data_IF_007617674667
#
_entry.id   IF_007617674667
#
_cell.length_a   1.000
_cell.length_b   1.000
_cell.length_c   1.000
_cell.angle_alpha   90.00
_cell.angle_beta   90.00
_cell.angle_gamma   90.00
#
_symmetry.space_group_name_H-M   'P 1'
#
loop_
_entity.id
_entity.type
_entity.pdbx_description
1 polymer ?
#
# COMPACT_ATOMS: atom_id res chain seq x y z
N UNK A 1 -9.82 -8.95 -51.68
CA UNK A 1 -9.36 -8.39 -51.07
C UNK A 1 -10.58 -7.25 -50.43
N UNK A 2 -11.36 -6.67 -52.01
CA UNK A 2 -12.01 -5.50 -51.67
C UNK A 2 -13.02 -5.96 -50.69
N UNK A 3 -13.72 -7.29 -51.46
CA UNK A 3 -14.56 -7.91 -50.62
C UNK A 3 -14.58 -8.02 -48.91
N UNK A 4 -13.47 -8.11 -48.42
CA UNK A 4 -13.16 -8.61 -46.93
C UNK A 4 -13.43 -7.24 -46.33
N UNK A 5 -12.77 -6.04 -46.67
CA UNK A 5 -12.59 -4.63 -46.55
C UNK A 5 -14.11 -4.12 -45.94
N UNK A 6 -14.86 -4.42 -47.23
CA UNK A 6 -16.39 -4.28 -47.06
C UNK A 6 -17.03 -5.17 -46.31
N UNK A 7 -16.75 -5.93 -46.34
CA UNK A 7 -17.63 -6.90 -45.20
C UNK A 7 -16.86 -6.99 -43.84
N UNK A 8 -15.99 -6.22 -43.53
CA UNK A 8 -16.00 -5.73 -42.18
C UNK A 8 -16.48 -4.29 -41.97
N UNK A 9 -16.18 -3.76 -42.95
CA UNK A 9 -16.62 -2.30 -42.85
C UNK A 9 -18.28 -2.26 -42.40
N UNK A 10 -19.16 -3.31 -43.27
CA UNK A 10 -20.70 -3.44 -42.93
C UNK A 10 -20.87 -3.59 -41.76
N UNK A 11 -20.29 -5.14 -41.21
CA UNK A 11 -19.84 -5.71 -40.20
C UNK A 11 -19.77 -4.65 -38.44
N UNK A 12 -18.95 -3.70 -38.63
CA UNK A 12 -18.52 -2.54 -37.91
C UNK A 12 -20.15 -1.60 -37.50
N UNK A 13 -20.59 -1.64 -38.84
CA UNK A 13 -21.27 0.01 -39.08
C UNK A 13 -22.55 -0.98 -38.24
N UNK A 14 -23.30 -2.03 -38.54
CA UNK A 14 -23.92 -2.94 -37.56
C UNK A 14 -23.61 -3.04 -36.42
N UNK A 15 -22.74 -3.41 -35.71
CA UNK A 15 -22.33 -3.79 -34.39
C UNK A 15 -22.12 -2.27 -33.75
N UNK A 16 -21.65 -1.15 -34.47
CA UNK A 16 -22.05 0.03 -33.93
C UNK A 16 -23.26 0.66 -33.05
N UNK A 17 -24.07 0.22 -34.59
CA UNK A 17 -25.77 0.84 -34.60
C UNK A 17 -26.53 0.27 -33.66
N UNK A 18 -26.13 -1.56 -33.16
CA UNK A 18 -26.58 -2.22 -32.19
C UNK A 18 -26.19 -1.77 -30.32
N UNK A 19 -24.91 -1.48 -30.70
CA UNK A 19 -24.42 -1.06 -29.25
C UNK A 19 -25.35 0.41 -29.18
N UNK A 20 -25.29 1.38 -29.97
CA UNK A 20 -26.18 2.48 -29.59
C UNK A 20 -27.42 2.38 -29.72
N UNK A 21 -28.36 1.35 -29.97
CA UNK A 21 -29.64 0.86 -29.75
C UNK A 21 -29.68 0.27 -28.28
N UNK A 22 -28.39 -0.33 -27.42
CA UNK A 22 -28.56 -0.89 -26.14
C UNK A 22 -28.60 -2.24 -26.32
N UNK A 23 -28.84 -3.27 -27.65
CA UNK A 23 -28.65 -4.21 -28.14
C UNK A 23 -27.53 -5.23 -27.83
N UNK A 24 -26.89 -5.01 -26.43
CA UNK A 24 -24.97 -5.24 -26.21
C UNK A 24 -24.63 -6.40 -26.46
N UNK A 25 -25.61 -7.45 -26.09
CA UNK A 25 -25.47 -9.41 -26.68
C UNK A 25 -25.50 -9.26 -28.09
N UNK A 26 -26.23 -8.82 -29.23
CA UNK A 26 -26.61 -8.37 -30.47
C UNK A 26 -24.83 -7.78 -31.39
N UNK A 27 -25.03 -7.04 -30.68
CA UNK A 27 -23.69 -5.78 -30.65
C UNK A 27 -22.38 -7.34 -30.89
N UNK A 28 -22.44 -7.49 -29.70
CA UNK A 28 -20.88 -8.40 -29.19
C UNK A 28 -20.90 -9.68 -30.68
N UNK A 29 -22.36 -10.26 -30.77
CA UNK A 29 -22.30 -11.47 -31.83
C UNK A 29 -21.62 -10.97 -32.84
N UNK A 30 -22.05 -9.78 -33.30
CA UNK A 30 -21.41 -9.09 -34.92
C UNK A 30 -19.92 -8.66 -34.52
N UNK A 31 -19.34 -7.87 -33.59
CA UNK A 31 -18.05 -8.24 -33.01
C UNK A 31 -17.20 -9.14 -33.34
N UNK A 32 -17.90 -10.30 -32.43
CA UNK A 32 -17.53 -11.36 -32.80
C UNK A 32 -17.12 -11.90 -34.16
N UNK A 33 -18.11 -11.85 -35.28
CA UNK A 33 -17.98 -12.02 -36.12
C UNK A 33 -16.61 -11.96 -36.98
N UNK A 34 -16.63 -10.22 -36.94
CA UNK A 34 -14.91 -9.51 -36.92
C UNK A 34 -14.22 -10.23 -36.56
N UNK A 35 -13.98 -10.95 -35.25
CA UNK A 35 -12.98 -11.16 -34.72
C UNK A 35 -12.51 -12.70 -35.21
N UNK A 36 -13.03 -13.45 -35.84
CA UNK A 36 -13.55 -14.40 -36.33
C UNK A 36 -13.22 -14.53 -38.00
N UNK A 37 -13.00 -13.21 -38.51
CA UNK A 37 -12.31 -13.21 -39.43
C UNK A 37 -11.34 -12.40 -39.67
N UNK A 38 -10.92 -11.41 -38.77
CA UNK A 38 -9.38 -11.21 -38.19
C UNK A 38 -9.51 -10.64 -37.00
N UNK A 39 -8.64 -11.69 -36.07
CA UNK A 39 -8.60 -11.67 -34.39
C UNK A 39 -7.57 -10.36 -33.86
N UNK A 40 -6.89 -9.88 -34.98
CA UNK A 40 -5.95 -8.48 -34.69
C UNK A 40 -6.66 -7.23 -34.66
N UNK A 41 -7.72 -7.20 -34.44
CA UNK A 41 -8.12 -5.49 -35.02
C UNK A 41 -8.30 -4.70 -33.40
N UNK A 42 -7.46 -4.29 -33.06
CA UNK A 42 -7.51 -3.56 -31.80
C UNK A 42 -8.86 -2.98 -31.70
N UNK A 43 -9.60 -2.12 -32.40
CA UNK A 43 -10.58 -1.89 -32.18
C UNK A 43 -12.19 -2.17 -31.93
N UNK A 44 -12.46 -3.55 -31.98
CA UNK A 44 -12.94 -4.49 -32.01
C UNK A 44 -12.89 -4.90 -30.83
N UNK A 45 -11.54 -5.05 -30.22
CA UNK A 45 -11.31 -5.60 -28.85
C UNK A 45 -11.74 -4.48 -27.66
N UNK A 46 -11.24 -3.27 -27.94
CA UNK A 46 -11.73 -1.95 -27.12
C UNK A 46 -13.30 -2.00 -27.50
N UNK A 47 -13.97 -1.97 -28.69
CA UNK A 47 -15.59 -2.13 -28.23
C UNK A 47 -16.51 -3.23 -27.70
N UNK A 48 -15.45 -4.47 -27.73
CA UNK A 48 -16.11 -5.84 -26.91
C UNK A 48 -15.95 -5.90 -25.57
N UNK A 49 -14.69 -5.00 -24.79
CA UNK A 49 -14.79 -4.70 -23.86
C UNK A 49 -15.60 -3.84 -23.17
N UNK A 50 -16.24 -2.76 -24.00
CA UNK A 50 -16.76 -1.62 -23.42
C UNK A 50 -18.73 -2.18 -23.43
N UNK A 51 -18.40 -2.93 -24.68
CA UNK A 51 -19.88 -3.89 -24.18
C UNK A 51 -20.04 -4.50 -23.44
N UNK A 52 -19.16 -5.84 -22.65
CA UNK A 52 -18.93 -6.99 -21.75
C UNK A 52 -18.92 -6.01 -20.49
N UNK A 53 -18.42 -4.38 -20.59
CA UNK A 53 -18.63 -3.56 -18.91
C UNK A 53 -20.32 -3.06 -18.89
N UNK A 54 -21.13 -2.71 -20.09
CA UNK A 54 -22.06 -2.40 -19.92
C UNK A 54 -22.96 -3.87 -19.72
N UNK A 55 -22.45 -4.77 -19.81
CA UNK A 55 -22.72 -6.35 -19.27
C UNK A 55 -22.89 -6.39 -17.98
N UNK A 56 -21.91 -6.14 -17.19
CA UNK A 56 -21.62 -6.34 -16.10
C UNK A 56 -20.48 -7.43 -15.94
N UNK A 57 -20.22 -7.71 -17.22
CA UNK A 57 -19.19 -9.11 -17.23
C UNK A 57 -17.80 -8.14 -17.20
N UNK A 58 -17.26 -7.93 -16.10
CA UNK A 58 -15.91 -6.63 -15.84
C UNK A 58 -14.37 -7.76 -15.97
N UNK A 59 -14.86 -9.18 -15.93
CA UNK A 59 -13.85 -10.23 -16.31
C UNK A 59 -13.55 -10.17 -17.71
N UNK A 60 -14.81 -10.29 -18.52
CA UNK A 60 -14.55 -10.43 -19.75
C UNK A 60 -13.78 -8.97 -20.57
N UNK A 61 -14.43 -8.39 -20.15
CA UNK A 61 -14.16 -6.43 -20.46
C UNK A 61 -12.83 -6.37 -20.08
N UNK A 62 -12.23 -6.99 -18.83
CA UNK A 62 -10.89 -6.81 -18.83
C UNK A 62 -10.12 -6.88 -19.80
N UNK A 63 -10.17 -8.71 -19.99
CA UNK A 63 -9.28 -9.75 -20.90
C UNK A 63 -9.78 -8.51 -22.29
N UNK A 64 -10.47 -8.73 -22.82
CA UNK A 64 -10.74 -7.53 -24.06
C UNK A 64 -9.91 -6.57 -24.17
N UNK A 65 -10.15 -5.48 -23.06
CA UNK A 65 -9.05 -3.96 -23.04
C UNK A 65 -8.12 -4.74 -23.06
N UNK A 66 -7.06 -5.31 -22.15
CA UNK A 66 -5.87 -6.27 -22.52
C UNK A 66 -5.43 -6.45 -23.64
N UNK A 67 -6.28 -7.64 -24.68
CA UNK A 67 -6.38 -7.92 -25.42
C UNK A 67 -5.74 -6.03 -26.33
N UNK A 68 -7.08 -5.86 -26.73
CA UNK A 68 -6.70 -4.13 -27.03
C UNK A 68 -5.67 -3.72 -27.09
N UNK A 69 -5.36 -2.85 -26.07
CA UNK A 69 -3.62 -2.30 -25.69
C UNK A 69 -2.86 -3.21 -25.96
N UNK A 70 -2.52 -4.71 -26.08
CA UNK A 70 -1.60 -5.43 -26.52
C UNK A 70 -1.29 -5.39 -28.09
N UNK A 71 -2.32 -4.80 -29.08
CA UNK A 71 -2.45 -5.38 -30.30
C UNK A 71 -2.00 -3.59 -30.17
N UNK A 72 -2.44 -2.57 -29.83
CA UNK A 72 -2.11 -1.48 -30.27
C UNK A 72 -1.74 -0.62 -28.87
N UNK A 73 -0.38 -0.57 -28.92
CA UNK A 73 0.14 -0.10 -26.83
C UNK A 73 0.11 1.52 -27.27
N UNK A 74 0.08 2.43 -28.31
CA UNK A 74 0.15 3.60 -28.11
C UNK A 74 -1.05 4.26 -28.44
N UNK A 75 -2.75 3.79 -28.09
CA UNK A 75 -3.45 3.76 -28.30
C UNK A 75 -4.39 4.47 -27.02
N UNK A 76 -4.49 5.73 -26.81
CA UNK A 76 -4.97 6.30 -25.72
C UNK A 76 -6.44 5.27 -25.22
N UNK A 77 -7.54 5.40 -26.25
CA UNK A 77 -8.90 4.98 -25.88
C UNK A 77 -8.86 3.64 -25.52
N UNK A 78 -7.72 2.84 -25.89
CA UNK A 78 -7.92 1.14 -25.74
C UNK A 78 -7.57 1.47 -23.80
N UNK A 79 -6.26 2.17 -23.67
CA UNK A 79 -5.66 2.32 -22.27
C UNK A 79 -7.17 2.42 -21.02
N UNK A 80 -7.49 4.05 -21.37
CA UNK A 80 -8.57 4.27 -20.39
C UNK A 80 -9.72 2.95 -20.76
N UNK A 81 -10.12 2.61 -21.51
CA UNK A 81 -11.00 1.03 -21.38
C UNK A 81 -10.18 0.41 -20.69
N UNK A 82 -9.08 0.05 -20.91
CA UNK A 82 -8.09 -1.02 -19.61
C UNK A 82 -8.07 -0.50 -18.43
N UNK A 83 -8.34 0.90 -18.30
CA UNK A 83 -8.30 1.76 -17.04
C UNK A 83 -9.13 1.18 -16.18
N UNK A 84 -10.55 1.90 -16.95
CA UNK A 84 -11.87 1.89 -16.47
C UNK A 84 -12.22 0.23 -16.14
N UNK A 85 -12.38 -0.78 -17.33
CA UNK A 85 -12.03 -2.41 -16.37
C UNK A 85 -11.29 -3.25 -15.59
N UNK A 86 -10.24 -2.39 -15.39
CA UNK A 86 -8.93 -2.78 -14.50
C UNK A 86 -9.91 -2.02 -12.62
N UNK A 87 -10.48 -0.67 -13.29
CA UNK A 87 -11.27 -0.04 -11.99
C UNK A 87 -12.11 -0.62 -11.48
N UNK A 88 -13.08 -1.49 -12.25
CA UNK A 88 -14.83 -2.16 -11.61
C UNK A 88 -13.58 -3.34 -10.99
N UNK A 89 -13.19 -4.00 -11.58
CA UNK A 89 -12.65 -5.28 -11.15
C UNK A 89 -11.69 -4.94 -9.71
N UNK A 90 -11.06 -3.91 -9.16
CA UNK A 90 -10.77 -3.13 -8.13
C UNK A 90 -9.52 -3.59 -7.91
N UNK A 91 -8.81 -3.82 -9.39
CA UNK A 91 -7.00 -3.01 -9.73
C UNK A 91 -6.89 -1.79 -9.65
N UNK A 92 -6.93 -1.47 -8.84
CA UNK A 92 -6.62 0.12 -8.76
C UNK A 92 -5.11 0.64 -9.60
N UNK A 93 -3.94 -0.37 -8.97
CA UNK A 93 -2.65 -0.03 -9.25
C UNK A 93 -2.53 -0.22 -10.68
N UNK A 94 -3.02 -1.24 -11.55
CA UNK A 94 -3.45 -1.05 -12.67
C UNK A 94 -4.31 0.01 -13.56
N UNK A 95 -5.21 0.37 -13.27
CA UNK A 95 -5.87 1.61 -13.28
C UNK A 95 -5.44 2.78 -13.41
N UNK A 96 -5.10 2.89 -12.30
CA UNK A 96 -3.91 4.56 -12.40
C UNK A 96 -2.93 4.07 -13.17
N UNK A 97 -1.76 3.05 -13.57
CA UNK A 97 -1.10 2.80 -14.60
C UNK A 97 -1.18 3.21 -15.96
N UNK A 98 -2.46 2.98 -16.20
CA UNK A 98 -3.11 2.80 -17.68
C UNK A 98 -3.59 4.52 -17.66
N UNK A 99 -4.36 5.27 -16.63
CA UNK A 99 -4.26 6.66 -16.85
C UNK A 99 -3.20 7.64 -16.90
N UNK A 100 -1.91 7.18 -15.98
CA UNK A 100 -0.76 8.11 -16.43
C UNK A 100 -0.26 7.59 -18.21
N UNK A 101 -0.44 6.50 -18.16
CA UNK A 101 0.44 5.91 -19.73
C UNK A 101 -0.63 6.48 -20.58
N UNK A 102 -2.52 7.01 -20.84
CA UNK A 102 -3.04 7.36 -21.38
C UNK A 102 -2.61 8.64 -21.23
N UNK A 103 -2.57 9.48 -20.35
CA UNK A 103 -2.06 10.96 -20.13
C UNK A 103 -0.57 11.07 -20.79
N UNK A 104 -0.07 10.33 -20.99
CA UNK A 104 1.58 10.48 -21.65
C UNK A 104 1.27 10.38 -22.62
N UNK A 105 0.29 9.79 -23.83
CA UNK A 105 -0.11 9.47 -25.09
C UNK A 105 -0.83 10.67 -25.74
N UNK A 106 -1.80 10.82 -24.52
CA UNK A 106 -2.93 12.39 -25.26
C UNK A 106 -2.12 13.85 -25.49
N UNK A 107 -2.42 14.51 -26.92
CA UNK A 107 -1.82 15.90 -26.55
C UNK A 107 -1.99 17.20 -25.80
N UNK A 108 -0.83 17.52 -25.63
CA UNK A 108 -0.76 18.36 -24.30
C UNK A 108 -2.27 19.14 -24.46
N UNK A 109 -2.66 19.44 -25.23
CA UNK A 109 -3.88 20.78 -25.66
C UNK A 109 -5.65 19.76 -25.62
N UNK A 110 -4.93 18.79 -25.64
CA UNK A 110 -6.34 17.68 -25.69
C UNK A 110 -7.45 17.81 -24.26
N UNK A 111 -8.69 18.05 -24.91
CA UNK A 111 -9.63 18.68 -23.68
C UNK A 111 -10.06 17.12 -22.47
N UNK A 112 -9.85 15.56 -23.24
CA UNK A 112 -9.64 14.63 -22.40
C UNK A 112 -8.57 14.52 -21.10
N UNK A 113 -7.65 15.04 -21.54
CA UNK A 113 -6.68 14.84 -20.85
C UNK A 113 -7.26 15.63 -19.03
N UNK A 114 -8.11 16.56 -19.47
CA UNK A 114 -9.08 17.23 -17.87
C UNK A 114 -9.64 16.07 -17.02
N UNK A 115 -10.39 15.40 -17.98
CA UNK A 115 -11.02 14.07 -17.90
C UNK A 115 -10.20 13.24 -16.74
N UNK A 116 -9.26 12.32 -17.25
CA UNK A 116 -8.14 11.58 -17.52
C UNK A 116 -7.77 11.81 -16.04
N UNK A 117 -6.98 13.43 -15.84
CA UNK A 117 -6.52 13.42 -14.51
C UNK A 117 -7.21 13.58 -13.02
N UNK A 118 -9.09 14.11 -14.41
CA UNK A 118 -10.04 13.57 -12.70
C UNK A 118 -9.73 12.32 -12.04
N UNK A 119 -10.15 11.34 -13.03
CA UNK A 119 -10.17 10.32 -13.34
C UNK A 119 -9.28 9.38 -12.18
N UNK A 120 -7.68 10.06 -12.56
CA UNK A 120 -6.74 9.43 -11.91
C UNK A 120 -6.63 9.98 -10.15
N UNK A 121 -7.54 11.19 -10.08
CA UNK A 121 -7.27 11.24 -9.08
C UNK A 121 -8.47 10.58 -7.89
N UNK A 122 -9.89 9.61 -8.19
CA UNK A 122 -10.27 9.47 -8.27
C UNK A 122 -9.63 7.66 -7.82
N UNK A 123 -9.01 7.48 -8.83
CA UNK A 123 -8.19 5.89 -8.80
C UNK A 123 -7.34 6.37 -7.21
N UNK A 124 -7.08 7.18 -7.53
CA UNK A 124 -5.54 7.41 -6.35
C UNK A 124 -6.52 7.66 -4.78
N UNK A 125 -7.73 8.26 -4.88
CA UNK A 125 -8.04 8.16 -3.32
C UNK A 125 -9.04 7.03 -3.14
N UNK A 126 -9.39 6.48 -4.41
CA UNK A 126 -9.71 4.76 -4.01
C UNK A 126 -8.31 4.02 -3.25
N UNK A 127 -6.94 3.73 -4.14
CA UNK A 127 -6.10 3.46 -3.63
C UNK A 127 -5.69 3.85 -2.20
N UNK A 128 -5.27 5.14 -1.87
CA UNK A 128 -5.32 6.06 -0.59
C UNK A 128 -6.37 5.22 0.56
N UNK A 129 -7.33 5.26 0.03
CA UNK A 129 -8.34 4.18 0.85
C UNK A 129 -8.37 2.96 1.45
N UNK A 130 -7.80 1.95 0.66
CA UNK A 130 -7.97 0.61 0.14
C UNK A 130 -6.48 0.39 1.41
N UNK A 131 -5.30 1.34 1.09
CA UNK A 131 -4.20 1.48 2.18
C UNK A 131 -4.76 1.58 3.67
N UNK A 132 -5.33 2.67 3.87
CA UNK A 132 -5.91 3.58 5.05
C UNK A 132 -6.42 1.84 6.05
N UNK A 133 -7.54 1.23 4.87
CA UNK A 133 -8.41 0.21 5.40
C UNK A 133 -7.09 -0.73 5.90
N UNK A 134 -6.30 -1.29 5.06
CA UNK A 134 -5.47 -2.42 5.18
C UNK A 134 -4.69 -2.29 5.98
N UNK A 135 -4.25 -0.83 6.60
CA UNK A 135 -3.06 -0.27 8.19
C UNK A 135 -4.06 -0.35 9.12
N UNK A 136 -5.53 -0.17 9.16
CA UNK A 136 -5.78 -0.16 10.26
C UNK A 136 -6.60 1.59 10.87
N UNK A 137 -5.81 2.11 9.80
CA UNK A 137 -5.77 4.18 9.83
C UNK A 137 -6.50 4.73 8.88
N UNK A 138 -7.98 4.44 9.47
CA UNK A 138 -8.91 5.32 8.13
C UNK A 138 -8.73 6.56 7.71
N UNK A 139 -8.19 7.30 8.68
CA UNK A 139 -7.47 8.59 7.84
C UNK A 139 -6.44 9.00 7.72
N UNK A 140 -5.94 7.61 7.06
CA UNK A 140 -4.81 7.45 6.69
C UNK A 140 -4.88 8.31 5.18
N UNK A 141 -4.10 9.31 4.53
CA UNK A 141 -4.04 9.38 3.27
C UNK A 141 -2.39 9.62 2.84
N UNK A 142 -2.20 8.72 1.91
CA UNK A 142 -0.82 8.83 0.99
C UNK A 142 -0.90 8.65 -0.17
N UNK A 143 -0.48 9.64 -1.16
CA UNK A 143 -0.38 9.35 -2.63
C UNK A 143 1.06 9.28 -2.59
N UNK A 144 1.02 8.47 -3.56
CA UNK A 144 2.17 7.09 -4.08
C UNK A 144 2.27 7.33 -5.74
N UNK A 145 3.15 7.37 -6.26
CA UNK A 145 3.71 7.22 -7.93
C UNK A 145 3.55 5.55 -7.88
N UNK A 146 2.51 5.69 -9.14
CA UNK A 146 2.36 4.11 -9.88
C UNK A 146 3.37 3.64 -10.85
N UNK A 147 4.41 4.52 -11.55
CA UNK A 147 5.01 3.82 -11.93
C UNK A 147 6.11 3.47 -11.69
N UNK A 148 6.67 2.30 -12.57
CA UNK A 148 7.58 1.25 -12.44
C UNK A 148 8.80 1.29 -13.55
N UNK A 149 8.53 2.73 -14.49
CA UNK A 149 9.59 2.60 -15.90
C UNK A 149 10.54 3.26 -15.46
N UNK A 150 11.01 3.96 -14.53
CA UNK A 150 12.09 4.87 -14.02
C UNK A 150 12.14 5.74 -15.03
N UNK A 151 11.03 6.36 -15.32
CA UNK A 151 10.65 8.22 -15.44
C UNK A 151 10.04 8.58 -14.76
N UNK A 152 9.68 8.42 -13.58
CA UNK A 152 9.10 8.98 -12.55
C UNK A 152 10.60 9.80 -11.62
N UNK A 153 9.65 10.94 -11.34
CA UNK A 153 11.27 11.89 -11.13
C UNK A 153 11.58 11.19 -9.66
N UNK A 154 10.71 10.94 -8.82
CA UNK A 154 10.91 10.53 -7.51
C UNK A 154 11.81 9.18 -7.25
N UNK A 155 11.59 8.69 -8.36
CA UNK A 155 12.77 6.87 -8.53
C UNK A 155 11.66 6.23 -7.08
N UNK A 156 12.40 4.87 -6.63
CA UNK A 156 11.51 4.74 -5.50
C UNK A 156 11.10 5.32 -4.43
N UNK A 157 11.45 6.72 -4.44
CA UNK A 157 10.78 7.07 -2.77
C UNK A 157 9.42 7.42 -3.21
N UNK A 158 9.03 7.69 -4.32
CA UNK A 158 7.18 7.80 -4.51
C UNK A 158 7.02 7.24 -4.34
N UNK A 159 7.19 5.65 -4.11
CA UNK A 159 7.05 4.07 -3.91
C UNK A 159 6.20 3.76 -2.22
N UNK A 160 5.04 3.36 -2.25
CA UNK A 160 4.94 2.70 -0.85
C UNK A 160 5.40 0.90 -0.71
N UNK A 161 6.65 0.83 -0.10
CA UNK A 161 7.22 -0.35 -0.03
C UNK A 161 6.40 -1.41 1.07
N UNK A 162 6.59 -2.72 0.65
CA UNK A 162 5.75 -3.93 1.81
C UNK A 162 6.49 -3.65 3.21
N UNK A 163 7.63 -3.16 3.17
CA UNK A 163 8.43 -3.51 4.46
C UNK A 163 8.05 -1.98 4.95
N UNK A 164 7.26 -0.66 4.67
CA UNK A 164 6.90 0.77 4.66
C UNK A 164 5.43 0.19 5.35
N UNK A 165 4.45 -0.64 4.89
CA UNK A 165 3.12 -1.25 4.81
C UNK A 165 3.30 -2.07 6.33
N UNK A 166 4.24 -2.95 6.34
CA UNK A 166 4.94 -3.89 7.57
C UNK A 166 4.91 -2.91 8.84
N UNK A 167 6.08 -1.95 8.79
CA UNK A 167 5.91 -1.36 9.80
C UNK A 167 4.92 -0.49 9.97
N UNK A 168 4.40 0.20 9.64
CA UNK A 168 2.88 1.24 9.50
C UNK A 168 2.46 0.22 10.38
N UNK A 169 1.03 -1.04 9.95
CA UNK A 169 0.81 -2.02 10.72
C UNK A 169 1.57 -2.48 11.57
N UNK A 170 2.63 -2.87 11.98
CA UNK A 170 2.99 -2.98 13.03
C UNK A 170 2.93 -1.93 14.49
N UNK A 171 3.24 -0.45 14.23
CA UNK A 171 2.88 -0.02 14.82
C UNK A 171 1.88 0.53 15.17
N UNK A 172 0.68 0.30 14.41
CA UNK A 172 -1.09 0.45 14.42
C UNK A 172 -1.56 -0.35 15.24
N UNK A 173 -0.71 -1.62 15.45
CA UNK A 173 -1.65 -2.84 15.93
C UNK A 173 -1.06 -2.86 17.48
N UNK A 174 0.54 -3.05 17.26
CA UNK A 174 0.63 -3.03 18.78
C UNK A 174 0.75 -2.22 19.76
N UNK A 175 0.10 -2.44 20.83
CA UNK A 175 -0.12 -1.21 21.87
C UNK A 175 1.14 -1.01 22.66
N UNK A 176 2.06 -1.37 22.91
CA UNK A 176 3.42 -1.04 23.06
C UNK A 176 4.16 -0.02 22.81
N UNK A 177 3.88 -0.39 21.65
CA UNK A 177 4.64 0.41 19.93
C UNK A 177 3.87 1.96 20.15
N UNK A 178 2.41 1.89 20.18
CA UNK A 178 1.61 2.82 20.31
C UNK A 178 1.83 3.54 21.29
N UNK A 179 1.80 2.93 22.90
CA UNK A 179 1.82 3.87 23.80
C UNK A 179 3.76 4.67 24.12
N UNK A 180 4.32 4.27 23.48
CA UNK A 180 5.53 4.38 23.20
C UNK A 180 6.05 6.13 21.91
N UNK A 181 5.10 5.65 20.81
CA UNK A 181 4.69 6.80 20.05
C UNK A 181 4.13 8.23 20.48
N UNK A 182 3.03 7.88 21.39
CA UNK A 182 1.93 8.70 21.72
C UNK A 182 2.82 9.69 22.87
N UNK A 183 3.01 11.19 22.05
CA UNK A 183 3.88 12.27 23.15
C UNK A 183 5.30 12.25 22.98
N UNK A 184 5.58 11.71 22.42
CA UNK A 184 7.25 11.29 21.76
C UNK A 184 7.63 11.65 20.79
N UNK A 185 9.14 11.89 20.93
CA UNK A 185 10.29 12.74 19.37
C UNK A 185 10.27 11.35 18.68
N UNK A 186 9.53 11.94 17.40
CA UNK A 186 10.02 10.03 16.75
C UNK A 186 11.01 11.10 15.02
N UNK A 187 11.94 10.78 14.67
CA UNK A 187 12.57 10.36 13.41
C UNK A 187 12.56 9.40 12.75
N UNK A 188 12.23 9.51 11.52
CA UNK A 188 12.23 8.18 10.27
C UNK A 188 13.42 9.35 9.42
N UNK A 189 14.23 8.29 8.79
CA UNK A 189 15.14 7.41 7.79
C UNK A 189 14.35 7.55 6.76
N UNK A 190 14.84 8.14 5.85
CA UNK A 190 14.22 7.62 4.12
C UNK A 190 12.97 7.18 4.22
N UNK A 191 12.42 8.57 4.53
CA UNK A 191 10.61 8.47 4.54
C UNK A 191 9.75 8.24 3.39
N UNK A 192 10.72 8.50 2.26
CA UNK A 192 9.94 7.97 0.98
C UNK A 192 8.98 9.06 0.52
N UNK A 193 7.48 7.75 0.58
CA UNK A 193 6.05 8.32 0.70
C UNK A 193 5.77 9.02 2.28
N UNK A 194 6.64 8.74 3.10
CA UNK A 194 5.94 9.31 4.92
C UNK A 194 5.70 8.05 5.34
N UNK A 195 4.66 7.41 4.71
CA UNK A 195 3.92 6.11 5.13
C UNK A 195 3.93 5.80 6.46
N UNK A 196 5.34 5.32 6.96
CA UNK A 196 5.27 5.32 8.34
C UNK A 196 5.85 6.27 9.54
N UNK A 197 6.46 7.26 9.01
CA UNK A 197 5.95 8.68 9.80
C UNK A 197 5.11 9.77 10.24
N UNK A 198 3.99 9.38 8.68
CA UNK A 198 2.59 9.69 9.34
C UNK A 198 1.94 8.97 9.93
N UNK A 199 2.08 7.77 10.21
CA UNK A 199 1.58 6.57 10.39
C UNK A 199 2.30 7.45 12.00
N UNK A 200 2.86 7.19 12.74
CA UNK A 200 3.47 7.49 13.96
C UNK A 200 2.70 8.92 13.94
N UNK A 201 2.98 9.82 13.59
CA UNK A 201 2.36 11.45 13.76
C UNK A 201 0.75 11.12 14.25
N UNK A 202 -0.36 10.09 13.31
CA UNK A 202 -1.74 9.62 13.70
C UNK A 202 -1.48 9.03 14.82
N UNK A 203 -0.57 8.30 15.22
CA UNK A 203 -0.51 7.89 16.59
C UNK A 203 0.01 9.06 17.57
N UNK A 204 -0.19 10.05 17.32
CA UNK A 204 0.02 10.82 18.31
C UNK A 204 1.74 11.52 18.80
N UNK A 205 2.42 11.04 17.52
CA UNK A 205 4.23 11.41 18.15
C UNK A 205 4.41 12.76 17.05
N UNK A 206 5.32 13.32 17.74
CA UNK A 206 6.20 14.61 17.30
C UNK A 206 7.39 13.91 16.20
N UNK A 207 6.80 14.15 15.09
CA UNK A 207 7.53 13.50 13.74
C UNK A 207 8.01 14.30 12.77
N UNK A 208 10.00 14.02 12.80
CA UNK A 208 11.00 14.73 11.73
C UNK A 208 10.76 13.03 10.69
N UNK A 209 10.32 14.04 9.40
CA UNK A 209 10.61 13.09 8.56
C UNK A 209 11.50 13.31 7.76
N UNK A 210 12.81 12.20 7.17
CA UNK A 210 13.80 12.86 6.78
C UNK A 210 13.68 11.96 5.46
N UNK A 211 14.56 12.57 4.24
CA UNK A 211 14.95 12.07 3.15
C UNK A 211 15.60 13.03 2.51
N UNK A 212 16.00 12.85 0.87
CA UNK A 212 16.46 13.55 0.08
C UNK A 212 16.08 14.72 -0.55
N UNK A 213 16.78 16.42 -0.69
CA UNK A 213 15.91 17.07 -0.89
C UNK A 213 15.03 16.92 -1.91
N UNK A 214 15.02 16.17 -3.17
CA UNK A 214 14.43 16.01 -4.35
C UNK A 214 12.86 14.98 -3.74
N UNK A 215 12.92 14.58 -2.96
CA UNK A 215 11.94 13.81 -2.51
C UNK A 215 11.18 14.50 -1.10
N UNK A 216 11.59 15.86 -0.59
CA UNK A 216 10.83 16.39 0.54
C UNK A 216 9.04 17.04 -0.65
N UNK A 217 9.30 17.25 -1.63
CA UNK A 217 8.17 17.91 -2.56
C UNK A 217 6.92 17.40 -1.62
N UNK A 218 6.90 15.95 -2.51
CA UNK A 218 6.10 15.40 -2.56
C UNK A 218 5.60 14.23 -0.89
N UNK A 219 7.02 14.59 -0.12
CA UNK A 219 6.44 14.05 1.33
C UNK A 219 5.50 15.16 2.08
N UNK A 220 5.46 16.55 1.67
CA UNK A 220 5.33 17.81 2.01
C UNK A 220 4.22 17.50 1.87
N UNK A 221 3.61 17.68 0.20
CA UNK A 221 2.35 17.01 0.07
C UNK A 221 1.21 16.37 0.76
N UNK A 222 2.14 14.65 1.32
CA UNK A 222 1.57 13.63 1.95
C UNK A 222 1.27 14.23 3.27
N UNK A 223 2.32 14.93 3.99
CA UNK A 223 1.84 15.57 5.36
C UNK A 223 0.70 16.26 5.54
N UNK A 224 0.76 17.17 4.45
CA UNK A 224 -0.11 18.36 4.50
C UNK A 224 -1.44 17.47 4.39
N UNK A 225 -1.55 16.70 3.18
CA UNK A 225 -2.76 15.65 3.23
C UNK A 225 -3.13 15.27 4.61
N UNK A 226 -2.65 14.91 5.59
CA UNK A 226 -2.62 14.43 6.95
C UNK A 226 -2.85 15.32 8.09
N UNK A 227 -2.68 16.87 7.70
CA UNK A 227 -2.50 18.12 8.80
C UNK A 227 -3.14 17.41 9.90
N UNK A 228 -4.88 17.71 9.07
CA UNK A 228 -6.02 17.99 10.21
C UNK A 228 -5.90 16.61 11.17
N UNK A 229 -5.96 15.29 10.47
CA UNK A 229 -5.76 14.29 11.39
C UNK A 229 -4.79 13.92 12.39
N UNK A 230 -3.43 14.05 11.38
CA UNK A 230 -2.39 14.30 12.91
C UNK A 230 -2.75 15.40 14.06
N UNK A 231 -3.06 16.41 13.68
CA UNK A 231 -3.74 17.72 14.99
C UNK A 231 -4.86 16.99 15.43
N UNK A 232 -5.60 15.87 15.25
CA UNK A 232 -6.49 15.49 16.01
C UNK A 232 -6.01 14.26 17.06
N UNK A 233 -4.96 14.18 16.81
CA UNK A 233 -4.28 13.01 17.15
C UNK A 233 -3.57 13.41 18.22
N UNK A 234 -3.15 14.89 18.32
CA UNK A 234 -2.46 15.28 19.17
C UNK A 234 -0.81 15.20 18.80
N UNK A 235 -0.66 15.21 17.25
CA UNK A 235 0.91 14.58 16.59
C UNK A 235 1.30 15.29 16.26
N UNK A 236 2.36 16.17 15.35
CA UNK A 236 2.62 16.64 14.74
C UNK A 236 4.12 16.16 13.39
N UNK A 237 4.15 16.60 12.42
CA UNK A 237 4.89 16.29 11.57
C UNK A 237 5.46 17.19 10.73
N UNK A 238 6.81 17.11 10.53
CA UNK A 238 7.16 17.70 9.33
C UNK A 238 8.55 17.41 8.61
N UNK A 239 8.87 17.74 7.12
CA UNK A 239 10.13 16.94 6.55
C UNK A 239 11.03 17.51 6.32
N UNK A 240 12.28 17.37 6.55
CA UNK A 240 13.38 18.05 6.49
C UNK A 240 14.12 16.90 6.04
N UNK A 241 15.35 17.90 4.80
CA UNK A 241 16.78 17.04 3.99
C UNK A 241 17.69 16.31 5.34
N UNK A 242 17.62 15.07 4.95
CA UNK A 242 18.90 14.33 5.72
C UNK A 242 19.63 13.04 4.73
N UNK A 243 20.83 13.53 3.52
CA UNK A 243 21.38 12.24 3.15
C UNK A 243 22.67 11.98 4.35
N UNK A 244 22.32 10.59 4.46
CA UNK A 244 22.95 9.68 5.26
C UNK A 244 25.11 10.02 4.73
N UNK A 245 24.83 10.58 3.64
CA UNK A 245 26.19 10.03 2.97
C UNK A 245 27.20 11.74 3.52
N UNK A 246 26.66 12.86 4.34
CA UNK A 246 26.96 13.96 4.85
C UNK A 246 27.90 13.74 6.22
N UNK A 247 26.92 12.75 6.67
CA UNK A 247 27.67 11.93 7.87
C UNK A 247 29.29 11.36 7.95
N UNK A 248 29.19 11.25 6.38
CA UNK A 248 30.78 10.92 6.32
C UNK A 248 32.20 11.63 5.93
N UNK A 249 31.25 12.56 5.64
CA UNK A 249 32.02 13.75 4.77
C UNK A 249 32.44 14.95 6.14
N UNK A 250 31.73 14.84 6.95
CA UNK A 250 32.26 15.59 8.39
C UNK A 250 32.86 14.60 9.13
N UNK A 251 34.10 15.06 8.95
CA UNK A 251 35.39 14.25 9.54
C UNK A 251 35.26 14.73 11.34
N UNK A 252 34.22 15.02 11.73
CA UNK A 252 33.47 15.19 13.27
C UNK A 252 32.32 14.80 13.81
N UNK A 253 32.15 14.35 14.39
CA UNK A 253 31.41 13.53 14.90
C UNK A 253 30.53 14.01 15.53
N UNK A 254 30.00 15.24 15.43
CA UNK A 254 28.64 16.44 15.77
C UNK A 254 27.48 16.38 14.91
N UNK A 255 26.74 15.50 15.04
CA UNK A 255 25.05 15.59 14.61
C UNK A 255 25.00 16.71 15.54
N UNK A 256 24.17 18.23 14.70
CA UNK A 256 23.66 18.70 15.45
C UNK A 256 22.63 18.71 15.01
N UNK A 257 20.81 19.14 15.85
CA UNK A 257 19.80 19.20 15.26
C UNK A 257 19.33 20.26 14.07
N UNK A 258 20.38 21.19 14.06
CA UNK A 258 20.75 22.43 13.23
C UNK A 258 21.25 22.59 11.89
N UNK A 259 21.85 21.06 11.61
CA UNK A 259 22.14 20.50 10.04
C UNK A 259 20.97 20.40 9.29
N UNK A 260 19.67 19.91 9.98
CA UNK A 260 18.44 20.28 8.89
C UNK A 260 18.51 21.33 8.17
N UNK A 261 18.75 21.30 7.12
CA UNK A 261 18.66 22.58 6.29
C UNK A 261 17.37 22.39 5.70
N UNK A 262 16.50 23.36 6.03
CA UNK A 262 15.04 24.32 5.35
C UNK A 262 15.13 23.67 3.61
N UNK A 263 13.71 23.37 3.03
CA UNK A 263 14.00 23.69 1.55
C UNK A 263 14.13 25.30 1.34
N UNK A 264 15.45 25.36 0.67
CA UNK A 264 15.86 26.33 0.36
C UNK A 264 15.29 26.56 -1.32
N UNK A 265 14.51 28.23 -1.45
CA UNK A 265 13.46 28.47 -2.62
C UNK A 265 14.82 28.52 -3.60
N UNK A 266 14.65 28.27 -4.71
CA UNK A 266 15.23 28.33 -6.22
C UNK A 266 15.04 29.72 -6.56
N UNK A 267 16.31 30.54 -6.51
CA UNK A 267 16.57 31.30 -6.55
C UNK A 267 18.44 31.97 -6.57
N UNK A 268 18.79 32.36 -7.57
CA UNK A 268 20.35 32.81 -7.76
C UNK A 268 20.57 33.72 -6.70
N UNK A 269 21.80 34.06 -6.45
CA UNK A 269 22.54 35.10 -6.43
C UNK A 269 23.37 35.43 -4.72
N UNK A 270 24.38 35.84 -4.63
CA UNK A 270 24.53 36.45 -3.28
C UNK A 270 24.69 36.33 -2.04
N UNK A 271 25.51 35.51 -1.30
CA UNK A 271 26.46 35.44 -0.34
C UNK A 271 26.32 36.93 0.52
N UNK A 272 25.52 36.68 1.56
CA UNK A 272 25.24 37.41 2.93
C UNK A 272 24.56 37.16 3.92
N UNK A 273 25.78 36.89 5.05
CA UNK A 273 25.00 37.09 6.12
C UNK A 273 24.07 36.17 6.84
N UNK A 274 24.92 35.41 8.04
CA UNK A 274 24.98 34.18 8.70
C UNK A 274 23.90 34.65 10.03
N UNK A 275 24.06 36.06 10.17
CA UNK A 275 23.46 36.65 11.90
C UNK A 275 22.49 37.13 11.95
N UNK A 276 20.83 37.07 10.98
CA UNK A 276 20.15 37.33 10.71
C UNK A 276 18.49 36.15 11.25
N UNK A 277 18.97 34.77 11.06
CA UNK A 277 17.54 33.81 11.52
C UNK A 277 18.04 33.37 13.00
N UNK A 278 18.57 34.05 14.28
CA UNK A 278 18.55 33.10 15.46
C UNK A 278 17.76 33.61 16.03
N UNK A 279 16.64 34.08 15.84
CA UNK A 279 15.18 34.57 17.00
C UNK A 279 13.90 33.64 16.48
N UNK A 280 13.93 33.14 15.58
CA UNK A 280 12.21 32.09 15.06
C UNK A 280 12.64 30.83 15.84
N UNK A 281 13.95 30.22 16.04
CA UNK A 281 13.51 29.22 16.32
C UNK A 281 13.37 28.51 18.09
N UNK A 282 13.19 29.42 18.52
CA UNK A 282 12.49 29.36 20.58
C UNK A 282 10.76 28.95 20.43
N UNK A 283 10.64 28.47 19.93
CA UNK A 283 9.48 27.41 20.44
C UNK A 283 9.15 26.14 19.67
N UNK A 284 9.48 24.86 19.82
CA UNK A 284 9.43 23.75 20.86
C UNK A 284 9.97 22.51 21.05
N UNK A 285 10.71 22.66 22.48
CA UNK A 285 11.05 21.46 23.41
C UNK A 285 12.18 20.78 23.11
N UNK A 286 13.55 21.44 23.37
CA UNK A 286 14.56 20.37 23.35
C UNK A 286 14.45 19.16 24.20
N UNK A 287 13.59 18.29 23.74
CA UNK A 287 13.84 16.76 24.08
C UNK A 287 14.36 16.04 22.69
N UNK A 288 15.44 15.26 23.59
CA UNK A 288 15.73 14.03 22.94
C UNK A 288 14.99 12.85 21.58
N UNK A 289 15.92 12.84 20.70
CA UNK A 289 14.84 11.24 19.89
C UNK A 289 14.58 10.18 20.81
N UNK A 290 13.26 10.13 21.22
CA UNK A 290 13.09 8.25 21.78
C UNK A 290 12.82 7.44 20.67
N UNK A 291 12.70 7.12 19.73
CA UNK A 291 12.19 7.01 18.89
C UNK A 291 12.40 7.02 17.41
N UNK A 292 13.57 6.39 16.99
CA UNK A 292 13.72 6.07 15.31
C UNK A 292 13.12 4.91 14.37
N UNK A 293 12.68 5.50 13.62
CA UNK A 293 11.68 4.37 12.36
C UNK A 293 12.46 4.83 10.88
N UNK A 294 12.63 3.26 10.42
CA UNK A 294 12.96 3.34 8.98
C UNK A 294 12.66 1.58 8.39
N UNK A 295 12.20 2.36 6.93
CA UNK A 295 11.23 0.81 5.95
C UNK A 295 12.16 0.54 4.82
N UNK A 296 12.62 -0.28 4.69
CA UNK A 296 13.82 -0.51 3.43
C UNK A 296 14.86 0.06 2.84
N UNK A 297 15.60 0.73 4.41
CA UNK A 297 16.91 1.20 3.85
C UNK A 297 17.85 1.38 3.16
N UNK A 298 18.21 -0.28 2.71
CA UNK A 298 19.17 -0.57 2.46
C UNK A 298 18.54 -2.30 0.89
N UNK A 299 19.06 -1.17 -0.35
CA UNK A 299 19.02 -2.10 -1.39
C UNK A 299 20.20 -2.17 -2.24
N UNK A 300 21.27 -1.68 -1.79
CA UNK A 300 22.41 -1.52 -2.11
C UNK A 300 23.42 -1.57 -1.42
N UNK A 301 24.80 -2.47 -1.19
CA UNK A 301 25.91 -2.20 -0.49
C UNK A 301 26.29 -0.97 -0.58
N UNK A 302 26.23 0.01 -0.98
CA UNK A 302 27.08 1.20 -1.02
C UNK A 302 26.20 1.94 0.36
N UNK A 303 24.70 2.34 0.91
CA UNK A 303 24.04 2.41 1.43
C UNK A 303 24.61 1.94 2.59
N UNK A 304 24.88 0.71 3.05
CA UNK A 304 25.04 0.34 4.56
C UNK A 304 26.34 0.91 5.05
N UNK A 305 27.38 1.57 5.09
CA UNK A 305 28.02 2.10 6.11
C UNK A 305 27.53 3.52 5.96
N UNK A 306 27.33 3.99 5.31
CA UNK A 306 26.41 5.94 5.34
C UNK A 306 25.21 5.29 6.71
N UNK A 307 24.87 4.57 6.48
CA UNK A 307 23.40 4.18 7.07
C UNK A 307 23.68 3.84 8.47
N UNK A 308 24.42 3.19 8.65
CA UNK A 308 25.43 2.68 10.20
C UNK A 308 25.74 3.80 10.63
N UNK A 309 26.58 4.71 9.98
CA UNK A 309 27.27 6.06 10.62
C UNK A 309 26.37 6.72 10.91
N UNK A 310 25.09 7.15 10.50
CA UNK A 310 23.70 8.04 10.53
C UNK A 310 23.57 7.85 12.12
N UNK A 311 23.21 6.16 12.33
CA UNK A 311 22.11 5.40 13.30
C UNK A 311 23.05 5.48 14.52
N UNK A 312 24.66 5.53 14.14
CA UNK A 312 25.51 5.43 15.62
C UNK A 312 25.91 7.17 15.74
N UNK A 313 26.07 7.97 14.88
CA UNK A 313 25.85 9.50 15.18
C UNK A 313 24.71 9.99 16.17
N UNK A 314 23.83 9.87 15.64
CA UNK A 314 22.18 9.77 16.60
C UNK A 314 22.38 9.45 17.47
N UNK A 315 22.80 8.43 17.70
CA UNK A 315 22.75 7.71 18.89
C UNK A 315 24.01 8.39 20.06
N UNK A 316 25.03 8.87 19.50
CA UNK A 316 26.01 9.80 20.67
C UNK A 316 24.85 11.12 20.73
N UNK A 317 23.77 11.60 20.53
CA UNK A 317 23.16 12.62 20.61
C UNK A 317 21.68 12.34 21.57
N UNK A 318 21.21 10.94 20.83
CA UNK A 318 20.58 10.49 21.82
C UNK A 318 20.41 9.37 22.19
N UNK A 319 21.17 9.20 23.31
CA UNK A 319 21.65 7.58 23.83
C UNK A 319 20.87 6.55 24.36
N UNK A 320 19.81 7.22 24.47
CA UNK A 320 18.14 6.09 24.79
C UNK A 320 17.49 5.66 23.76
N UNK A 321 17.66 6.63 22.60
CA UNK A 321 16.53 5.92 21.46
C UNK A 321 16.47 4.45 20.94
N UNK A 322 15.44 4.41 20.92
CA UNK A 322 14.52 2.98 20.34
C UNK A 322 14.82 2.85 18.79
N UNK A 323 15.38 2.09 18.01
CA UNK A 323 15.29 1.95 17.13
C UNK A 323 14.69 0.96 16.74
N UNK A 324 13.39 1.09 15.33
CA UNK A 324 13.01 0.09 14.84
C UNK A 324 13.03 0.11 13.14
N UNK A 325 13.77 -0.58 12.69
CA UNK A 325 13.99 -1.14 11.20
C UNK A 325 13.26 -1.96 10.47
N UNK A 326 12.43 -1.95 9.29
CA UNK A 326 11.51 -2.84 8.93
C UNK A 326 12.58 -3.11 7.41
N UNK A 327 13.19 -4.43 7.31
CA UNK A 327 14.07 -4.63 6.38
C UNK A 327 13.63 -5.71 5.36
N UNK A 328 13.44 -5.61 4.00
CA UNK A 328 13.29 -6.84 2.84
C UNK A 328 14.19 -7.24 2.79
N UNK A 329 14.66 -8.80 3.18
CA UNK A 329 15.75 -9.26 2.28
C UNK A 329 15.77 -9.64 0.97
N UNK A 330 17.01 -9.07 0.95
CA UNK A 330 16.93 -8.89 -1.20
C UNK A 330 18.61 -10.11 -1.53
N UNK A 331 19.71 -9.79 -0.59
CA UNK A 331 20.20 -10.73 -1.03
C UNK A 331 21.36 -11.05 0.01
N UNK A 332 21.44 -12.01 0.03
CA UNK A 332 22.17 -12.55 1.26
C UNK A 332 23.73 -11.65 1.33
N UNK A 333 24.46 -10.89 0.49
CA UNK A 333 25.50 -10.67 0.41
C UNK A 333 25.43 -8.95 1.33
N UNK A 334 23.97 -8.55 0.71
CA UNK A 334 23.55 -6.95 1.27
C UNK A 334 23.33 -6.83 2.52
N UNK A 335 22.53 -8.01 3.28
CA UNK A 335 21.82 -8.47 4.22
C UNK A 335 23.25 -8.73 5.24
N UNK A 336 23.97 -9.54 4.98
CA UNK A 336 24.77 -9.69 5.74
C UNK A 336 26.12 -8.37 6.02
N UNK A 337 26.33 -8.09 5.04
CA UNK A 337 27.20 -6.30 4.94
C UNK A 337 26.63 -5.81 5.92
N UNK A 338 24.88 -5.43 5.90
CA UNK A 338 23.98 -4.95 6.71
C UNK A 338 24.22 -4.95 8.36
N UNK A 339 24.46 -6.51 8.30
CA UNK A 339 24.02 -6.85 9.57
C UNK A 339 25.49 -6.99 10.69
N UNK A 340 26.66 -7.23 9.85
CA UNK A 340 27.47 -7.04 10.28
C UNK A 340 27.99 -5.77 10.46
N UNK A 341 28.32 -4.81 9.40
CA UNK A 341 28.41 -3.79 9.99
C UNK A 341 27.40 -2.79 11.11
N UNK A 342 25.89 -3.31 11.57
CA UNK A 342 25.52 -3.11 12.27
C UNK A 342 25.95 -3.50 13.86
N UNK A 343 26.48 -4.86 13.85
CA UNK A 343 26.59 -5.44 15.22
C UNK A 343 28.86 -4.89 15.78
N UNK A 344 29.08 -4.41 14.02
CA UNK A 344 30.33 -3.81 14.65
C UNK A 344 30.70 -2.76 15.02
N UNK A 345 29.47 -1.76 14.67
CA UNK A 345 29.45 0.00 15.46
C UNK A 345 28.17 -0.20 16.94
N UNK A 346 28.01 -1.88 17.85
CA UNK A 346 27.65 -1.49 18.60
C UNK A 346 26.01 -1.61 18.82
N UNK A 347 25.54 -2.29 17.93
CA UNK A 347 24.23 -2.22 18.02
C UNK A 347 23.47 -3.11 17.71
N UNK A 348 22.48 -4.18 18.62
CA UNK A 348 21.84 -5.42 18.95
C UNK A 348 20.90 -5.71 18.23
N UNK A 349 20.90 -6.76 17.41
CA UNK A 349 19.62 -6.87 16.87
C UNK A 349 18.96 -7.58 17.09
N UNK A 350 17.80 -7.58 17.60
CA UNK A 350 16.30 -8.39 17.82
C UNK A 350 15.34 -8.03 16.66
N UNK A 351 14.99 -9.30 16.23
CA UNK A 351 13.61 -9.56 15.21
C UNK A 351 12.36 -9.60 16.25
N UNK A 352 11.77 -8.57 15.97
CA UNK A 352 10.38 -8.22 16.44
C UNK A 352 9.04 -8.86 15.90
N UNK A 353 8.91 -9.23 14.99
CA UNK A 353 8.40 -9.75 13.61
C UNK A 353 8.55 -10.14 12.43
N UNK A 354 7.87 -10.89 11.55
CA UNK A 354 8.27 -11.08 10.45
C UNK A 354 7.14 -11.95 9.83
N UNK A 355 6.78 -11.54 8.28
CA UNK A 355 5.94 -12.09 7.48
C UNK A 355 6.24 -13.76 7.19
N UNK A 356 4.84 -13.94 7.17
CA UNK A 356 5.13 -15.44 6.79
C UNK A 356 4.94 -15.67 5.72
N UNK A 357 4.86 -16.99 5.13
CA UNK A 357 5.06 -17.16 3.56
C UNK A 357 3.81 -17.04 2.96
N UNK A 358 2.99 -16.31 2.34
CA UNK A 358 1.78 -16.23 1.73
C UNK A 358 1.22 -17.62 1.31
N UNK A 359 0.92 -18.59 2.06
CA UNK A 359 -0.24 -19.96 1.31
C UNK A 359 -0.19 -19.67 -0.17
N UNK A 360 0.42 -20.25 -1.06
CA UNK A 360 -0.05 -20.19 -2.43
C UNK A 360 -1.95 -20.99 -1.95
N UNK A 361 -2.70 -20.36 -1.67
CA UNK A 361 -3.98 -21.18 -2.19
C UNK A 361 -3.90 -22.02 -3.49
N UNK A 362 -3.21 -23.07 -3.50
CA UNK A 362 -3.35 -24.62 -4.79
C UNK A 362 -4.59 -24.23 -4.79
N UNK A 363 -5.32 -23.87 -6.02
CA UNK A 363 -6.75 -23.80 -6.86
C UNK A 363 -7.03 -23.00 -7.50
N UNK A 364 -7.10 -22.55 -9.16
CA UNK A 364 -7.32 -21.84 -9.18
C UNK A 364 -8.74 -22.06 -10.65
N UNK A 365 -9.28 -23.44 -10.18
CA UNK A 365 -10.26 -24.60 -10.56
C UNK A 365 -11.38 -24.71 -9.84
N UNK A 366 -11.86 -24.91 -8.89
CA UNK A 366 -12.34 -24.85 -7.97
C UNK A 366 -13.12 -24.68 -6.63
N UNK A 367 -13.99 -23.60 -7.01
CA UNK A 367 -14.57 -22.39 -6.24
C UNK A 367 -16.42 -22.69 -7.35
N UNK A 368 -16.71 -24.08 -7.43
CA UNK A 368 -17.97 -24.00 -8.02
C UNK A 368 -18.89 -23.09 -6.86
N UNK A 369 -19.35 -22.32 -7.51
CA UNK A 369 -19.96 -21.01 -6.36
C UNK A 369 -21.72 -21.95 -6.62
N UNK A 370 -22.02 -22.78 -5.49
CA UNK A 370 -23.12 -23.36 -5.26
C UNK A 370 -22.83 -24.25 -3.78
N UNK A 371 -22.71 -23.73 -2.78
CA UNK A 371 -23.01 -24.59 -1.21
C UNK A 371 -22.29 -23.29 -0.63
N UNK A 372 -23.09 -23.02 0.56
CA UNK A 372 -22.20 -22.23 2.23
C UNK A 372 -22.24 -23.36 2.73
N UNK A 373 -21.29 -24.33 2.84
CA UNK A 373 -20.51 -24.96 3.96
C UNK A 373 -19.42 -24.36 3.99
N UNK A 374 -19.54 -23.76 5.65
CA UNK A 374 -18.08 -23.95 6.32
C UNK A 374 -16.85 -25.23 6.01
N UNK A 375 -15.82 -24.85 5.34
CA UNK A 375 -14.81 -26.15 5.57
C UNK A 375 -13.87 -25.67 6.68
N UNK A 376 -15.18 -26.57 7.84
CA UNK A 376 -13.84 -26.66 8.78
C UNK A 376 -12.52 -27.40 8.41
N UNK A 377 -11.58 -27.02 8.39
CA UNK A 377 -10.20 -27.90 8.37
C UNK A 377 -10.01 -28.09 9.83
N UNK A 378 -10.26 -29.61 10.03
CA UNK A 378 -9.79 -30.14 11.45
C UNK A 378 -8.50 -30.36 11.31
N UNK A 379 -7.23 -29.72 12.37
CA UNK A 379 -6.49 -29.77 12.44
C UNK A 379 -5.92 -31.02 13.39
N UNK A 380 -5.37 -32.08 12.66
CA UNK A 380 -5.15 -33.40 13.62
C UNK A 380 -4.02 -32.66 14.43
N UNK A 381 -3.78 -32.93 15.08
CA UNK A 381 -2.52 -33.02 15.76
C UNK A 381 -1.99 -34.61 16.22
N UNK A 382 -0.52 -35.02 15.37
CA UNK A 382 -0.21 -35.84 15.61
C UNK A 382 0.65 -35.68 16.93
N UNK A 383 0.58 -37.06 17.89
CA UNK A 383 1.76 -38.49 18.19
C UNK A 383 1.36 -39.02 18.35
N UNK A 384 2.10 -40.43 18.36
CA UNK A 384 2.37 -41.67 18.84
C UNK A 384 1.40 -42.37 19.05
N UNK A 385 2.13 -44.27 19.05
CA UNK A 385 1.49 -45.14 18.98
C UNK A 385 0.72 -45.81 19.84
N UNK A 386 -0.45 -46.10 19.55
CA UNK A 386 -0.39 -48.36 20.42
C UNK A 386 -2.12 -47.94 20.11
N UNK A 387 -2.77 -49.62 19.70
CA UNK A 387 -4.53 -49.71 19.11
C UNK A 387 -4.81 -50.21 20.67
N UNK A 388 -6.17 -49.69 21.26
CA UNK A 388 -7.11 -50.62 21.52
C UNK A 388 -8.50 -49.89 21.79
N UNK A 389 -9.27 -50.41 21.48
CA UNK A 389 -10.59 -50.50 22.28
C UNK A 389 -11.70 -50.18 22.71
N UNK A 390 -12.80 -49.19 22.45
CA UNK A 390 -14.43 -49.09 23.06
C UNK A 390 -14.54 -49.17 23.90
N UNK A 391 -14.70 -48.21 24.61
CA UNK A 391 -16.69 -47.99 25.40
C UNK A 391 -16.84 -46.86 25.78
N UNK A 392 -18.20 -46.46 25.38
CA UNK A 392 -18.97 -45.41 26.01
C UNK A 392 -19.69 -45.63 27.50
N UNK A 393 -20.33 -45.39 28.36
CA UNK A 393 -20.03 -43.92 28.87
C UNK A 393 -20.63 -44.24 30.37
N UNK A 394 -20.34 -42.71 31.13
CA UNK A 394 -20.90 -42.03 32.58
C UNK A 394 -20.89 -41.27 32.84
N UNK A 395 -21.61 -39.99 33.42
CA UNK A 395 -21.52 -38.98 33.97
C UNK A 395 -21.12 -39.02 35.24
N UNK A 396 -22.18 -38.33 36.73
CA UNK A 396 -22.03 -36.61 36.49
C UNK A 396 -21.68 -36.17 38.15
N UNK A 397 -20.87 -35.08 38.08
CA UNK A 397 -20.76 -34.47 39.48
C UNK A 397 -20.19 -33.29 39.46
N UNK A 398 -20.37 -32.03 39.71
CA UNK A 398 -21.64 -31.45 40.80
C UNK A 398 -20.84 -30.14 41.96
N UNK A 399 -21.80 -28.92 41.77
CA UNK A 399 -21.49 -28.04 42.92
C UNK A 399 -20.28 -26.94 42.46
N UNK A 400 -20.52 -25.87 42.70
CA UNK A 400 -22.24 -24.84 43.21
C UNK A 400 -21.83 -23.71 43.11
N UNK A 401 -23.24 -22.79 42.67
CA UNK A 401 -24.11 -21.98 43.52
C UNK A 401 -23.26 -20.54 43.47
N UNK A 402 -23.92 -19.39 43.12
CA UNK A 402 -25.91 -19.27 43.37
C UNK A 402 -25.52 -17.79 42.92
N UNK A 403 -26.91 -17.51 41.87
CA UNK A 403 -27.81 -16.16 42.17
C UNK A 403 -27.58 -14.48 42.70
N UNK A 404 -28.36 -13.98 41.71
CA UNK A 404 -29.28 -13.56 41.49
C UNK A 404 -29.60 -12.40 40.46
N UNK A 405 -30.38 -12.34 39.38
CA UNK A 405 -31.90 -12.01 39.12
C UNK A 405 -31.88 -10.69 38.54
N UNK A 406 -33.08 -10.41 37.78
CA UNK A 406 -33.85 -9.77 37.32
C UNK A 406 -34.93 -10.43 35.62
N UNK A 407 -35.40 -11.40 35.30
CA UNK A 407 -36.58 -11.02 34.84
C UNK A 407 -36.71 -10.37 33.31
N UNK A 408 -37.36 -10.26 32.27
CA UNK A 408 -38.68 -11.31 31.82
C UNK A 408 -38.80 -11.67 30.48
N UNK A 409 -39.49 -12.56 30.41
CA UNK A 409 -40.26 -13.06 29.01
C UNK A 409 -40.03 -11.79 27.89
N UNK A 410 -41.16 -12.46 26.84
CA UNK A 410 -41.37 -13.00 25.92
C UNK A 410 -41.29 -12.89 24.52
N UNK A 411 -41.55 -13.94 23.51
CA UNK A 411 -42.11 -14.84 22.57
C UNK A 411 -42.52 -13.68 21.26
N UNK A 412 -42.49 -14.18 20.20
CA UNK A 412 -42.97 -14.32 18.77
C UNK A 412 -43.43 -12.80 17.97
N UNK A 413 -42.97 -12.72 16.88
CA UNK A 413 -43.15 -12.73 15.71
C UNK A 413 -42.51 -12.33 14.50
N UNK A 414 -42.72 -12.82 12.98
CA UNK A 414 -42.30 -12.51 11.98
C UNK A 414 -42.28 -10.83 11.25
N UNK A 415 -41.42 -10.63 10.98
CA UNK A 415 -42.21 -9.29 9.25
C UNK A 415 -41.57 -8.15 9.06
N UNK A 416 -40.21 -7.66 8.72
CA UNK A 416 -40.55 -6.24 7.93
C UNK A 416 -39.31 -6.31 7.24
N UNK A 417 -38.55 -6.29 6.03
CA UNK A 417 -37.60 -5.94 5.28
C UNK A 417 -36.99 -4.26 5.69
N UNK A 418 -35.40 -4.82 5.76
CA UNK A 418 -34.48 -3.30 4.75
C UNK A 418 -33.91 -3.86 4.16
N UNK A 419 -33.56 -3.50 3.02
CA UNK A 419 -32.83 -3.52 1.96
C UNK A 419 -31.23 -3.47 2.09
N UNK A 420 -30.34 -4.78 2.41
CA UNK A 420 -29.30 -4.74 2.34
C UNK A 420 -28.21 -4.92 1.29
N UNK A 421 -28.28 -3.65 0.45
CA UNK A 421 -27.75 -3.50 -0.80
C UNK A 421 -25.92 -4.50 -0.97
N UNK A 422 -26.12 -5.65 -0.72
CA UNK A 422 -25.13 -6.39 -1.16
C UNK A 422 -24.01 -5.79 -2.42
N UNK A 423 -23.14 -5.27 -2.21
CA UNK A 423 -21.54 -5.05 -2.87
C UNK A 423 -21.00 -5.98 -2.50
N UNK A 424 -20.34 -7.12 -3.24
CA UNK A 424 -19.78 -8.25 -2.62
C UNK A 424 -18.57 -8.09 -2.92
N UNK A 425 -17.97 -7.78 -1.50
CA UNK A 425 -16.40 -7.94 -0.90
C UNK A 425 -16.52 -9.37 -0.80
N UNK A 426 -15.26 -10.12 -1.61
CA UNK A 426 -15.27 -11.33 -1.91
C UNK A 426 -14.31 -11.90 -0.34
N UNK A 427 -14.67 -12.07 0.98
CA UNK A 427 -13.93 -12.11 1.96
C UNK A 427 -13.09 -13.61 1.83
N UNK A 428 -11.71 -13.32 1.58
CA UNK A 428 -10.92 -14.73 1.70
C UNK A 428 -9.78 -14.32 3.54
N UNK A 429 -10.20 -15.07 3.79
CA UNK A 429 -9.82 -14.86 5.50
C UNK A 429 -9.49 -16.08 5.97
N UNK A 430 -7.79 -16.13 6.02
CA UNK A 430 -6.83 -17.24 6.24
C UNK A 430 -6.08 -16.12 7.00
N UNK A 431 -6.15 -15.37 8.07
CA UNK A 431 -5.21 -14.42 8.65
C UNK A 431 -5.29 -14.78 10.06
N UNK A 432 -3.65 -14.75 10.19
CA UNK A 432 -2.77 -14.99 11.25
C UNK A 432 -2.46 -13.57 12.03
N UNK A 433 -2.86 -13.47 13.16
CA UNK A 433 -2.30 -12.36 14.07
C UNK A 433 -1.28 -13.05 14.82
N UNK A 434 -0.20 -12.19 15.01
CA UNK A 434 1.26 -12.22 15.62
C UNK A 434 0.92 -12.17 17.50
N UNK A 435 1.74 -12.35 18.10
CA UNK A 435 1.44 -11.82 19.53
C UNK A 435 1.38 -10.61 19.84
N UNK A 436 1.54 -9.97 19.11
CA UNK A 436 1.48 -8.14 18.89
C UNK A 436 0.30 -7.36 18.37
N UNK A 437 -0.97 -8.59 17.72
CA UNK A 437 -1.89 -8.18 17.39
C UNK A 437 -1.61 -7.83 15.72
N UNK A 438 -0.93 -8.21 15.24
CA UNK A 438 -0.56 -7.94 13.68
C UNK A 438 -0.80 -8.99 12.96
N UNK A 439 -1.01 -8.58 11.41
CA UNK A 439 -1.02 -9.38 10.44
C UNK A 439 -0.31 -9.67 9.48
N UNK A 440 0.21 -11.42 9.88
CA UNK A 440 1.66 -11.54 9.27
C UNK A 440 1.25 -12.09 8.17
N UNK A 441 -0.10 -12.81 8.12
CA UNK A 441 -0.05 -13.60 6.73
C UNK A 441 -0.18 -12.34 5.34
N UNK A 442 -0.15 -11.46 5.81
CA UNK A 442 -0.27 -10.49 4.33
C UNK A 442 1.11 -9.89 3.79
N UNK A 443 2.38 -10.29 4.48
CA UNK A 443 3.59 -9.84 3.93
C UNK A 443 4.52 -11.06 3.53
N UNK A 444 5.39 -11.19 2.98
CA UNK A 444 6.27 -11.98 2.64
C UNK A 444 7.14 -12.21 3.83
N UNK A 445 7.49 -13.71 4.11
CA UNK A 445 8.71 -13.87 5.17
C UNK A 445 9.88 -13.40 4.79
N UNK A 446 10.40 -12.61 3.47
CA UNK A 446 11.22 -11.93 3.14
C UNK A 446 11.61 -10.30 4.07
N UNK A 447 10.68 -9.99 4.83
CA UNK A 447 10.30 -9.45 5.50
C UNK A 447 9.90 -9.36 6.86
N UNK A 448 11.13 -8.61 7.15
CA UNK A 448 10.85 -8.14 8.98
C UNK A 448 11.60 -7.23 10.02
N UNK A 449 10.52 -6.69 10.81
CA UNK A 449 10.94 -5.85 11.76
C UNK A 449 11.80 -6.24 12.99
N UNK A 450 12.77 -5.29 12.95
CA UNK A 450 13.93 -5.50 13.90
C UNK A 450 13.80 -3.74 14.98
N UNK A 451 14.51 -4.39 15.77
CA UNK A 451 14.79 -3.46 17.11
C UNK A 451 16.36 -3.80 17.25
N UNK A 452 16.91 -2.24 17.15
CA UNK A 452 18.67 -2.26 17.20
C UNK A 452 19.07 -1.70 18.66
#
# INVERSE_FOLDING_TARGET
>A
MPELDSRLQYLQEEGNSLAESGDYKEALQVFFKILQLNPKIASVHEAVSQLHSELDDDDAALQSAARAVSLAPEWPSARLTLAHASRNMGFLDQAAQQLITALMLLASNDTERTEVMQELDEVNDLRSRALARELGLPSLKVLQSVADDGMNELGPAGKIWEAGKMLASFLASDPMWRGKIQGSKVLELGSGTGIVGITAALLGGHVILTDLPEVLPALNENIEANQQAIAEACGSAEAHALDWRDAMDSGNTAWDHRSLKEPSEVADDNMLSISHHAESARSCHGKEVELMLGADLVYSKQQVLPLVIALKSLREVSPSVAILLAHKHRSEVTDQALWEALRDHGFTIKELLRGSKKQQCQHPQSCNAESNNICTLNIGNGDTDRPCRAHTPRGPVGCCEEAMKTSASSSITSGVAADVEVHGERHYSEFELNQHGVLCSRYSSSIAVYQL
#
